data_IF_608364684527
#
_entry.id   IF_608364684527
#
_cell.length_a   1.000
_cell.length_b   1.000
_cell.length_c   1.000
_cell.angle_alpha   90.00
_cell.angle_beta   90.00
_cell.angle_gamma   90.00
#
_symmetry.space_group_name_H-M   'P 1'
#
loop_
_entity.id
_entity.type
_entity.pdbx_description
1 polymer ?
#
# COMPACT_ATOMS: atom_id res chain seq x y z
N UNK A 1 -8.06 15.71 8.90
CA UNK A 1 -8.11 15.26 7.69
C UNK A 1 -9.22 15.23 6.71
N UNK A 2 -9.23 15.47 5.81
CA UNK A 2 -10.24 16.22 4.85
C UNK A 2 -10.04 15.08 3.72
N UNK A 3 -11.38 14.33 3.22
CA UNK A 3 -11.07 13.54 1.97
C UNK A 3 -10.64 11.96 2.53
N UNK A 4 -10.96 11.75 3.73
CA UNK A 4 -10.38 9.99 3.28
C UNK A 4 -11.25 9.30 2.51
N UNK A 5 -10.34 7.90 1.96
CA UNK A 5 -11.30 7.12 1.21
C UNK A 5 -11.81 6.44 2.04
N UNK A 6 -10.69 5.78 2.85
CA UNK A 6 -11.16 4.67 3.71
C UNK A 6 -11.01 4.51 5.22
N UNK A 7 -11.80 4.15 6.31
CA UNK A 7 -11.71 4.75 7.72
C UNK A 7 -11.59 2.59 7.86
N UNK A 8 -10.62 2.28 8.47
CA UNK A 8 -10.52 0.96 8.83
C UNK A 8 -10.28 0.66 10.45
N UNK A 9 -11.40 -0.10 11.08
CA UNK A 9 -11.03 -0.74 12.96
C UNK A 9 -11.01 -2.14 12.76
N UNK A 10 -10.20 -2.67 12.63
CA UNK A 10 -9.91 -4.55 12.96
C UNK A 10 -10.03 -4.47 14.29
N UNK A 11 -10.56 -5.28 14.43
CA UNK A 11 -10.81 -6.06 16.24
C UNK A 11 -10.57 -4.73 17.36
N UNK A 12 -11.36 -3.46 16.90
CA UNK A 12 -11.16 -2.30 18.18
C UNK A 12 -12.14 -2.59 18.77
N UNK A 13 -13.71 -2.21 18.40
CA UNK A 13 -14.40 -1.53 18.98
C UNK A 13 -14.75 -2.32 20.46
N UNK A 14 -14.52 -3.94 20.14
CA UNK A 14 -14.65 -4.54 21.74
C UNK A 14 -13.74 -4.24 22.96
N UNK A 15 -12.82 -3.45 22.72
CA UNK A 15 -12.01 -2.54 23.16
C UNK A 15 -12.36 -1.67 23.89
N UNK A 16 -12.99 -0.80 23.52
CA UNK A 16 -14.27 0.54 23.93
C UNK A 16 -15.02 0.28 25.05
N UNK A 17 -14.95 1.22 26.06
CA UNK A 17 -15.67 1.57 27.30
C UNK A 17 -17.44 2.02 26.05
N UNK A 18 -18.38 1.11 27.01
CA UNK A 18 -19.75 1.99 26.27
C UNK A 18 -19.66 3.27 26.04
N UNK A 19 -19.17 4.26 26.73
CA UNK A 19 -19.47 5.61 26.23
C UNK A 19 -18.69 5.93 25.11
N UNK A 20 -17.05 5.64 24.81
CA UNK A 20 -16.41 5.64 23.81
C UNK A 20 -16.95 4.92 22.24
N UNK A 21 -17.59 3.64 22.79
CA UNK A 21 -17.75 3.02 21.67
C UNK A 21 -19.75 4.36 21.13
N UNK A 22 -20.07 4.54 21.77
CA UNK A 22 -21.15 5.71 21.86
C UNK A 22 -20.72 6.59 20.78
N UNK A 23 -19.32 7.55 20.63
CA UNK A 23 -19.04 8.47 20.51
C UNK A 23 -18.35 8.11 19.10
N UNK A 24 -17.39 6.60 19.13
CA UNK A 24 -17.10 6.22 17.85
C UNK A 24 -17.66 6.42 16.96
N UNK A 25 -18.91 5.99 15.98
CA UNK A 25 -20.10 6.32 15.24
C UNK A 25 -20.11 8.08 14.48
N UNK A 26 -20.07 8.29 15.79
CA UNK A 26 -20.23 10.15 14.80
C UNK A 26 -19.07 10.77 15.04
N UNK A 27 -17.93 10.30 15.34
CA UNK A 27 -16.55 11.03 14.87
C UNK A 27 -16.16 10.25 13.37
N UNK A 28 -16.46 9.06 12.72
CA UNK A 28 -16.13 8.28 12.09
C UNK A 28 -17.29 9.00 10.86
N UNK A 29 -18.83 8.29 11.03
CA UNK A 29 -19.52 8.84 10.00
C UNK A 29 -20.46 9.91 9.76
N UNK A 30 -19.88 11.29 10.81
CA UNK A 30 -20.06 12.31 10.70
C UNK A 30 -19.06 13.36 10.49
N UNK A 31 -18.64 13.31 11.49
CA UNK A 31 -16.72 14.21 10.70
C UNK A 31 -16.10 13.73 9.78
N UNK A 32 -15.29 12.59 9.93
CA UNK A 32 -14.14 11.87 9.11
C UNK A 32 -14.74 11.78 7.46
N UNK A 33 -16.12 11.35 7.54
CA UNK A 33 -16.99 10.91 6.59
C UNK A 33 -15.65 10.46 5.57
N UNK A 34 -15.21 9.04 5.52
CA UNK A 34 -14.55 8.45 4.53
C UNK A 34 -15.64 7.67 3.54
N UNK A 35 -15.26 7.88 2.30
CA UNK A 35 -16.01 6.78 1.24
C UNK A 35 -16.38 5.30 1.55
N UNK A 36 -15.18 4.51 2.70
CA UNK A 36 -15.67 3.42 2.87
C UNK A 36 -15.21 3.28 4.48
N UNK A 37 -16.08 2.28 5.22
CA UNK A 37 -15.54 2.48 6.54
C UNK A 37 -15.55 1.14 6.99
N UNK A 38 -14.67 0.45 7.81
CA UNK A 38 -14.52 -1.12 7.67
C UNK A 38 -14.18 -1.10 9.16
N UNK A 39 -15.63 -1.86 10.28
CA UNK A 39 -15.07 -2.70 11.01
C UNK A 39 -15.40 -4.15 11.57
N UNK A 40 -14.37 -4.42 12.02
CA UNK A 40 -14.54 -6.08 12.44
C UNK A 40 -14.17 -6.23 13.90
N UNK A 41 -15.03 -7.54 14.45
CA UNK A 41 -15.30 -7.34 15.82
C UNK A 41 -15.40 -9.46 15.87
N UNK A 42 -14.93 -10.01 17.03
CA UNK A 42 -15.18 -11.56 17.67
C UNK A 42 -17.02 -11.66 16.80
N UNK A 43 -17.02 -12.69 16.33
CA UNK A 43 -18.44 -13.22 16.82
C UNK A 43 -18.19 -14.02 18.10
N UNK A 44 -19.79 -13.96 19.09
CA UNK A 44 -19.64 -14.52 20.61
C UNK A 44 -20.30 -15.62 19.95
N UNK A 45 -20.96 -16.17 19.03
CA UNK A 45 -21.60 -17.24 18.47
C UNK A 45 -20.73 -18.12 18.37
N UNK A 46 -19.26 -17.73 18.32
CA UNK A 46 -18.46 -18.98 17.50
C UNK A 46 -17.69 -19.20 18.95
N UNK A 47 -17.64 -18.85 19.99
CA UNK A 47 -17.14 -18.87 21.33
C UNK A 47 -17.10 -20.71 21.36
N UNK A 48 -17.97 -21.36 21.12
CA UNK A 48 -18.49 -22.48 21.52
C UNK A 48 -17.38 -23.49 20.88
N UNK A 49 -16.84 -23.43 19.92
CA UNK A 49 -16.09 -23.86 19.40
C UNK A 49 -14.60 -23.75 19.15
N UNK A 50 -14.15 -22.68 20.30
CA UNK A 50 -12.98 -23.37 21.00
C UNK A 50 -12.87 -24.01 22.17
N UNK A 51 -12.14 -25.03 22.31
CA UNK A 51 -12.27 -26.52 23.15
C UNK A 51 -11.35 -25.73 24.27
N UNK A 52 -10.32 -24.30 24.13
CA UNK A 52 -9.68 -23.64 25.16
C UNK A 52 -10.26 -22.73 26.09
N UNK A 53 -11.28 -22.41 25.63
CA UNK A 53 -11.91 -21.10 25.75
C UNK A 53 -13.23 -21.42 26.68
N UNK A 54 -13.03 -21.26 28.23
CA UNK A 54 -13.60 -21.61 29.10
C UNK A 54 -14.97 -20.97 29.05
N UNK A 55 -16.52 -21.51 29.16
CA UNK A 55 -18.20 -21.17 28.89
C UNK A 55 -18.10 -19.52 29.67
N UNK A 56 -18.76 -18.42 28.91
CA UNK A 56 -19.30 -17.84 29.44
C UNK A 56 -18.34 -16.56 29.05
N UNK A 57 -16.83 -17.08 28.70
CA UNK A 57 -15.60 -16.04 28.48
C UNK A 57 -15.39 -15.52 27.02
N UNK A 58 -14.87 -13.89 27.47
CA UNK A 58 -14.05 -13.45 26.48
C UNK A 58 -12.62 -14.52 25.43
N UNK A 59 -12.40 -14.18 24.52
CA UNK A 59 -11.12 -14.48 23.49
C UNK A 59 -9.85 -13.65 24.16
N UNK A 60 -10.65 -12.56 24.49
CA UNK A 60 -9.27 -11.98 25.19
C UNK A 60 -10.13 -10.88 26.56
N UNK A 61 -8.71 -10.92 27.82
CA UNK A 61 -9.44 -10.47 29.28
C UNK A 61 -9.43 -8.92 28.83
N UNK A 62 -9.20 -8.19 28.11
CA UNK A 62 -9.12 -6.83 27.48
C UNK A 62 -10.14 -6.34 26.46
N UNK A 63 -10.95 -7.57 26.61
CA UNK A 63 -12.52 -7.52 25.47
C UNK A 63 -13.88 -7.23 26.65
N UNK A 64 -14.15 -5.32 26.52
CA UNK A 64 -15.36 -5.22 27.15
C UNK A 64 -16.21 -5.80 27.05
N UNK A 65 -16.93 -6.32 26.00
CA UNK A 65 -18.09 -6.95 25.23
C UNK A 65 -17.72 -7.88 24.19
N UNK A 66 -18.29 -8.99 24.10
CA UNK A 66 -18.24 -9.55 22.37
C UNK A 66 -19.85 -9.57 21.98
N UNK A 67 -20.30 -9.56 20.75
CA UNK A 67 -20.99 -9.54 20.31
C UNK A 67 -21.59 -10.75 19.28
N UNK A 68 -22.53 -10.88 19.90
CA UNK A 68 -23.22 -12.56 18.39
C UNK A 68 -23.60 -11.39 16.76
N UNK A 69 -23.51 -12.49 16.43
CA UNK A 69 -24.20 -12.20 14.85
C UNK A 69 -25.33 -10.94 15.05
N UNK A 70 -26.17 -11.41 15.40
CA UNK A 70 -27.80 -10.39 16.11
C UNK A 70 -27.56 -9.10 16.79
N UNK A 71 -26.36 -8.94 17.49
CA UNK A 71 -26.15 -8.02 17.77
C UNK A 71 -25.00 -7.39 17.35
N UNK A 72 -24.32 -7.96 16.76
CA UNK A 72 -23.58 -6.66 15.84
C UNK A 72 -24.01 -6.31 14.68
N UNK A 73 -25.46 -6.97 13.78
CA UNK A 73 -26.25 -6.58 13.00
C UNK A 73 -26.85 -5.47 13.84
N UNK A 74 -27.63 -5.81 14.96
CA UNK A 74 -28.57 -4.99 15.09
C UNK A 74 -27.82 -3.74 15.22
N UNK A 75 -26.39 -3.43 15.68
CA UNK A 75 -25.31 -2.26 15.46
C UNK A 75 -25.24 -1.08 14.61
N UNK A 76 -24.81 -2.21 13.56
CA UNK A 76 -24.76 -1.51 12.12
C UNK A 76 -25.85 -1.10 11.33
N UNK A 77 -26.60 -1.49 11.21
CA UNK A 77 -28.34 -1.81 10.83
C UNK A 77 -28.46 -0.01 11.64
N UNK A 78 -28.23 -0.22 13.03
CA UNK A 78 -28.84 1.30 13.58
C UNK A 78 -28.04 2.55 13.22
N UNK A 79 -26.52 2.43 12.56
CA UNK A 79 -26.00 3.27 12.63
C UNK A 79 -26.32 3.95 11.00
N UNK A 80 -26.84 2.73 10.09
CA UNK A 80 -27.58 3.31 8.69
C UNK A 80 -28.55 4.27 9.04
N UNK A 81 -29.01 3.60 9.94
CA UNK A 81 -30.61 4.61 10.36
C UNK A 81 -30.14 5.94 10.76
N UNK A 82 -28.80 6.06 11.75
CA UNK A 82 -28.11 7.31 12.05
C UNK A 82 -27.63 8.22 11.31
N UNK A 83 -26.74 7.34 10.33
CA UNK A 83 -26.44 7.88 9.29
C UNK A 83 -26.49 7.87 7.80
N UNK A 84 -27.63 7.87 7.28
CA UNK A 84 -28.61 7.32 5.79
C UNK A 84 -27.89 7.51 4.65
N UNK A 85 -26.86 8.10 4.63
CA UNK A 85 -25.68 7.98 3.79
C UNK A 85 -24.91 7.20 3.56
N UNK A 86 -24.66 6.31 4.46
CA UNK A 86 -24.37 4.92 4.35
C UNK A 86 -25.23 4.10 4.00
N UNK A 87 -24.72 2.90 3.20
CA UNK A 87 -25.31 1.53 3.23
C UNK A 87 -24.33 0.52 4.04
N UNK A 88 -24.58 -0.45 4.62
CA UNK A 88 -23.89 -1.52 5.13
C UNK A 88 -23.90 -2.49 4.47
N UNK A 89 -23.05 -3.31 4.48
CA UNK A 89 -22.82 -5.14 4.10
C UNK A 89 -22.47 -5.39 5.16
N UNK A 90 -22.25 -6.88 5.57
CA UNK A 90 -22.41 -7.42 7.06
C UNK A 90 -21.93 -9.03 6.67
N UNK A 91 -20.78 -9.36 6.50
CA UNK A 91 -19.72 -10.21 6.11
C UNK A 91 -18.84 -10.92 7.13
N UNK A 92 -18.59 -12.27 6.95
CA UNK A 92 -17.62 -12.72 8.34
C UNK A 92 -16.69 -13.16 7.57
N UNK A 93 -15.18 -13.44 8.16
CA UNK A 93 -14.19 -13.99 8.09
C UNK A 93 -14.10 -15.40 8.75
N UNK A 94 -13.63 -16.49 8.31
CA UNK A 94 -13.55 -17.43 9.09
C UNK A 94 -14.46 -18.44 9.98
N UNK A 95 -14.87 -19.10 8.41
CA UNK A 95 -15.99 -19.99 8.75
C UNK A 95 -16.32 -21.12 9.49
N UNK A 96 -16.82 -21.06 9.86
CA UNK A 96 -17.30 -22.37 10.94
C UNK A 96 -16.76 -23.93 10.24
N UNK A 97 -16.47 -24.82 10.86
CA UNK A 97 -16.65 -26.36 10.81
C UNK A 97 -17.81 -26.55 9.60
N UNK A 98 -17.72 -27.64 8.68
CA UNK A 98 -18.52 -28.18 7.92
C UNK A 98 -19.93 -28.38 8.66
N UNK A 99 -20.95 -27.69 8.73
CA UNK A 99 -22.46 -28.48 8.80
C UNK A 99 -22.41 -27.89 10.04
N UNK A 100 -21.63 -26.76 10.90
CA UNK A 100 -21.98 -25.81 11.71
C UNK A 100 -22.12 -24.34 11.40
N UNK A 101 -21.92 -23.98 9.85
CA UNK A 101 -22.25 -22.69 9.23
C UNK A 101 -23.45 -21.99 9.90
N UNK A 102 -24.33 -22.17 9.74
CA UNK A 102 -25.70 -22.05 10.08
C UNK A 102 -26.09 -21.29 11.65
N UNK A 103 -25.20 -22.16 12.74
CA UNK A 103 -25.72 -22.41 14.08
C UNK A 103 -24.50 -21.37 14.44
N UNK A 104 -23.52 -20.91 13.76
CA UNK A 104 -22.18 -19.93 14.50
C UNK A 104 -21.76 -19.30 13.39
N UNK A 105 -21.85 -19.41 12.07
CA UNK A 105 -21.06 -18.52 11.58
C UNK A 105 -20.05 -18.14 11.17
N UNK A 106 -19.16 -16.81 10.74
CA UNK A 106 -17.73 -17.14 11.17
C UNK A 106 -17.28 -16.51 12.12
N UNK A 107 -16.04 -17.00 12.55
CA UNK A 107 -15.32 -16.41 13.71
C UNK A 107 -14.92 -15.07 14.29
N UNK A 108 -14.70 -14.20 13.12
CA UNK A 108 -15.20 -12.52 13.13
C UNK A 108 -16.03 -12.46 12.04
N UNK A 109 -16.99 -10.91 12.02
CA UNK A 109 -17.49 -10.73 12.01
C UNK A 109 -17.39 -8.94 11.61
N UNK A 110 -17.61 -8.75 10.08
CA UNK A 110 -17.22 -7.48 9.65
C UNK A 110 -17.96 -6.98 9.18
N UNK A 111 -18.56 -5.15 9.05
CA UNK A 111 -19.60 -4.18 8.27
C UNK A 111 -18.56 -2.99 7.70
N UNK A 112 -19.25 -3.33 6.51
CA UNK A 112 -18.78 -2.64 5.12
C UNK A 112 -19.45 -1.62 5.38
N UNK A 113 -19.18 -0.32 5.84
CA UNK A 113 -19.90 1.01 5.43
C UNK A 113 -19.64 1.66 4.14
N UNK A 114 -20.61 1.77 2.97
CA UNK A 114 -20.19 2.79 1.71
C UNK A 114 -21.26 3.78 1.85
N UNK A 115 -20.58 4.84 1.61
CA UNK A 115 -21.31 6.58 1.52
C UNK A 115 -21.87 6.30 -0.10
N UNK A 116 -22.87 6.67 0.05
CA UNK A 116 -23.35 6.65 -1.13
C UNK A 116 -23.16 8.02 -1.79
N UNK A 117 -22.95 8.05 -3.09
CA UNK A 117 -22.62 9.25 -4.44
C UNK A 117 -23.38 10.57 -4.24
N UNK A 118 -24.72 9.96 -3.99
CA UNK A 118 -25.51 11.08 -4.00
C UNK A 118 -26.03 11.79 -2.89
N UNK A 119 -25.09 11.14 -1.18
CA UNK A 119 -25.28 11.98 -0.17
C UNK A 119 -25.14 13.81 -0.30
N UNK A 120 -25.96 14.15 -0.01
CA UNK A 120 -25.72 16.03 -0.26
C UNK A 120 -26.38 16.47 1.39
N UNK A 121 -25.59 15.66 1.97
CA UNK A 121 -25.70 16.17 3.50
C UNK A 121 -24.50 17.06 3.87
N UNK A 122 -24.77 18.07 3.45
CA UNK A 122 -23.88 19.48 4.00
C UNK A 122 -23.51 18.87 5.59
N UNK A 123 -22.71 19.51 5.97
CA UNK A 123 -22.22 19.65 7.13
C UNK A 123 -22.54 20.58 7.48
N UNK A 124 -22.72 21.42 9.04
CA UNK A 124 -22.84 22.30 9.16
C UNK A 124 -21.43 22.64 10.28
N UNK A 125 -20.99 23.77 9.78
CA UNK A 125 -19.64 24.09 10.23
C UNK A 125 -19.46 24.48 11.63
N UNK A 126 -20.66 25.23 12.32
CA UNK A 126 -21.63 25.64 13.44
C UNK A 126 -21.12 24.33 14.57
N UNK A 127 -21.99 23.19 13.84
CA UNK A 127 -22.22 21.91 14.83
C UNK A 127 -20.91 20.92 15.06
N UNK A 128 -19.71 21.27 13.94
CA UNK A 128 -18.86 20.53 14.37
C UNK A 128 -17.97 21.51 15.45
N UNK A 129 -17.96 22.86 15.18
CA UNK A 129 -17.34 23.63 15.96
C UNK A 129 -17.87 23.53 17.50
N UNK A 130 -19.27 23.39 17.68
CA UNK A 130 -19.81 23.10 18.83
C UNK A 130 -19.74 21.83 19.70
N UNK A 131 -19.40 20.72 18.89
CA UNK A 131 -19.27 19.40 19.06
C UNK A 131 -17.48 19.36 19.82
N UNK A 132 -16.88 20.02 19.06
CA UNK A 132 -15.24 20.61 19.39
C UNK A 132 -14.96 20.96 20.76
N UNK A 133 -16.16 22.27 20.39
CA UNK A 133 -15.42 22.75 22.44
C UNK A 133 -16.00 22.10 23.27
N UNK A 134 -17.40 21.82 23.16
CA UNK A 134 -17.99 20.75 24.00
C UNK A 134 -17.07 19.36 24.49
N UNK A 135 -16.83 18.74 23.68
CA UNK A 135 -15.70 17.00 23.63
C UNK A 135 -14.58 17.24 24.15
N UNK A 136 -13.90 17.89 23.89
CA UNK A 136 -12.59 18.61 24.63
C UNK A 136 -11.51 17.99 24.15
N UNK A 137 -11.40 17.87 22.55
CA UNK A 137 -11.20 17.08 21.50
C UNK A 137 -9.77 17.26 21.45
N UNK A 138 -8.68 16.28 21.81
CA UNK A 138 -7.25 15.57 22.13
C UNK A 138 -7.00 15.49 20.80
N UNK A 139 -6.49 17.02 19.91
CA UNK A 139 -5.55 16.41 19.03
C UNK A 139 -4.71 15.04 18.91
N UNK A 140 -4.86 14.60 17.44
CA UNK A 140 -3.73 13.00 18.05
C UNK A 140 -1.79 14.15 17.37
N UNK A 141 -1.11 12.97 18.41
CA UNK A 141 0.08 14.19 18.40
C UNK A 141 0.93 13.07 17.56
N UNK A 142 1.37 13.97 16.60
CA UNK A 142 2.09 13.25 15.13
C UNK A 142 3.53 12.67 15.86
N UNK A 143 3.85 11.21 15.65
CA UNK A 143 4.62 10.77 16.29
C UNK A 143 6.13 10.78 15.47
N UNK A 144 5.53 10.55 14.14
CA UNK A 144 6.40 10.10 13.32
C UNK A 144 5.73 10.49 12.01
N UNK A 145 6.08 11.39 10.87
CA UNK A 145 5.99 11.29 9.50
C UNK A 145 6.88 10.89 8.70
N UNK A 146 6.71 10.24 7.73
CA UNK A 146 7.70 9.95 6.19
C UNK A 146 6.91 9.91 5.10
N UNK A 147 8.02 11.06 4.62
CA UNK A 147 7.22 11.05 2.85
C UNK A 147 8.10 9.98 2.29
N UNK A 148 7.79 9.21 1.82
CA UNK A 148 8.52 8.16 0.80
C UNK A 148 8.45 8.51 -0.50
N UNK A 149 10.45 8.65 -0.93
CA UNK A 149 10.20 9.44 -2.24
C UNK A 149 9.35 8.09 -3.51
N UNK A 150 8.06 9.05 -3.82
CA UNK A 150 7.79 8.60 -5.55
C UNK A 150 8.45 8.21 -6.42
N UNK A 151 8.60 7.65 -7.39
CA UNK A 151 9.27 7.64 -8.60
C UNK A 151 8.20 8.25 -9.34
N UNK A 152 8.30 9.58 -9.81
CA UNK A 152 7.30 9.97 -10.61
C UNK A 152 7.73 9.87 -12.59
N UNK A 153 9.09 9.40 -12.88
CA UNK A 153 8.77 9.09 -14.06
C UNK A 153 7.87 8.46 -14.43
N UNK A 154 7.20 8.29 -15.87
CA UNK A 154 6.39 8.19 -16.66
C UNK A 154 6.62 6.35 -16.70
N UNK A 155 6.07 5.09 -17.38
CA UNK A 155 6.23 4.08 -17.15
C UNK A 155 7.74 3.94 -18.60
N UNK A 156 7.78 4.63 -19.50
CA UNK A 156 9.15 4.67 -20.10
C UNK A 156 10.02 5.07 -19.83
N UNK A 157 9.96 6.28 -19.21
CA UNK A 157 11.40 6.92 -18.09
C UNK A 157 11.82 5.73 -17.76
N UNK A 158 11.51 4.72 -16.73
CA UNK A 158 11.37 4.09 -16.05
C UNK A 158 12.09 2.96 -16.69
N UNK A 159 11.28 2.14 -18.15
CA UNK A 159 11.74 1.25 -18.84
C UNK A 159 13.20 1.28 -19.37
N UNK A 160 12.98 3.05 -19.71
CA UNK A 160 14.34 3.39 -20.38
C UNK A 160 15.61 3.54 -19.43
N UNK A 161 15.52 4.33 -18.25
CA UNK A 161 16.38 4.44 -17.57
C UNK A 161 16.74 2.83 -16.76
N UNK A 162 15.99 2.29 -16.62
CA UNK A 162 16.34 0.72 -15.89
C UNK A 162 17.51 -0.26 -17.35
N UNK A 163 16.86 0.30 -18.68
CA UNK A 163 17.31 -0.94 -19.43
C UNK A 163 19.16 0.08 -19.49
N UNK A 164 19.03 1.31 -19.76
CA UNK A 164 20.13 1.96 -19.79
C UNK A 164 21.39 2.23 -18.43
N UNK A 165 20.53 1.61 -17.38
CA UNK A 165 21.53 0.76 -16.19
C UNK A 165 21.86 -0.27 -16.18
N UNK A 166 21.05 -1.02 -17.01
CA UNK A 166 21.26 -2.64 -16.85
C UNK A 166 22.70 -2.33 -18.18
N UNK A 167 22.32 -2.02 -19.33
CA UNK A 167 23.23 -1.89 -20.45
C UNK A 167 24.57 -1.44 -19.73
N UNK A 168 24.86 -0.15 -19.12
CA UNK A 168 26.08 0.49 -18.20
C UNK A 168 26.87 -0.48 -17.33
N UNK A 169 25.78 -1.09 -16.32
CA UNK A 169 26.56 -2.13 -15.77
C UNK A 169 27.13 -3.26 -16.51
N UNK A 170 26.55 -4.23 -17.57
CA UNK A 170 27.26 -4.52 -18.37
C UNK A 170 27.96 -4.30 -19.10
N UNK A 171 28.24 -3.33 -19.02
CA UNK A 171 29.42 -2.80 -20.05
C UNK A 171 30.86 -2.76 -19.41
N UNK A 172 30.60 -1.96 -17.72
CA UNK A 172 31.56 -1.85 -16.68
C UNK A 172 31.83 -3.29 -16.15
N UNK A 173 31.48 -4.03 -16.22
CA UNK A 173 31.53 -5.03 -15.89
C UNK A 173 32.19 -5.87 -16.29
N UNK A 174 32.25 -5.75 -18.33
CA UNK A 174 33.20 -6.17 -19.32
C UNK A 174 34.29 -5.74 -19.34
N UNK A 175 34.31 -4.47 -19.34
CA UNK A 175 36.12 -3.79 -18.95
C UNK A 175 36.52 -4.42 -17.87
N UNK A 176 36.26 -4.13 -16.29
CA UNK A 176 37.03 -5.30 -15.49
C UNK A 176 37.31 -6.64 -15.65
N UNK A 177 36.75 -7.20 -16.35
CA UNK A 177 37.37 -8.28 -16.30
C UNK A 177 38.39 -8.42 -18.06
N UNK A 178 38.79 -7.08 -18.54
CA UNK A 178 39.86 -7.21 -19.80
C UNK A 178 40.60 -7.45 -19.10
N UNK A 179 42.18 -8.18 -19.30
CA UNK A 179 43.40 -7.61 -18.92
C UNK A 179 44.17 -7.17 -19.51
N UNK A 180 43.81 -6.84 -21.30
CA UNK A 180 44.77 -6.41 -22.17
C UNK A 180 44.02 -5.09 -23.05
N UNK A 181 44.67 -3.84 -23.06
CA UNK A 181 44.74 -2.32 -23.23
C UNK A 181 44.77 -2.45 -24.96
N UNK A 182 43.66 -1.41 -25.30
CA UNK A 182 44.11 -1.35 -27.15
C UNK A 182 43.55 -2.21 -27.87
N UNK A 183 42.12 -2.83 -27.95
CA UNK A 183 41.84 -2.34 -29.63
C UNK A 183 40.05 -2.25 -29.42
N UNK A 184 39.30 -1.37 -30.47
CA UNK A 184 37.90 -1.81 -30.02
C UNK A 184 36.80 -2.50 -29.07
N UNK A 185 36.49 -1.77 -28.61
CA UNK A 185 35.72 -1.99 -27.33
C UNK A 185 34.35 -2.09 -28.03
N UNK A 186 33.90 -3.46 -28.62
CA UNK A 186 32.67 -3.95 -29.01
C UNK A 186 32.04 -4.76 -27.79
N UNK A 187 30.81 -4.02 -27.27
CA UNK A 187 29.51 -5.32 -26.90
C UNK A 187 28.84 -5.30 -27.04
N UNK A 188 28.02 -6.71 -27.39
CA UNK A 188 26.71 -7.11 -27.79
C UNK A 188 25.80 -7.55 -26.76
N UNK A 189 24.92 -6.78 -26.78
CA UNK A 189 23.87 -7.08 -25.46
C UNK A 189 22.17 -7.88 -26.09
N UNK A 190 22.46 -8.81 -26.11
CA UNK A 190 20.24 -9.41 -26.52
C UNK A 190 19.72 -8.45 -26.24
N UNK A 191 18.25 -7.95 -26.31
CA UNK A 191 17.43 -7.45 -25.94
C UNK A 191 16.59 -8.23 -25.07
N UNK A 192 16.59 -9.48 -25.03
CA UNK A 192 15.87 -10.23 -24.16
C UNK A 192 16.52 -10.53 -22.86
N UNK A 193 17.50 -10.17 -22.76
CA UNK A 193 18.91 -10.21 -21.37
C UNK A 193 18.50 -9.08 -21.02
N UNK A 194 18.38 -7.97 -21.41
CA UNK A 194 17.90 -6.89 -20.98
C UNK A 194 16.14 -6.67 -20.13
N UNK A 195 15.52 -7.75 -20.82
CA UNK A 195 14.30 -7.31 -20.57
C UNK A 195 14.12 -8.17 -19.21
N UNK A 196 14.79 -9.09 -19.49
CA UNK A 196 14.84 -10.44 -18.45
C UNK A 196 15.45 -9.69 -17.32
N UNK A 197 16.12 -8.39 -16.95
CA UNK A 197 16.97 -7.71 -15.71
C UNK A 197 16.11 -6.31 -15.41
N UNK A 198 15.60 -6.32 -16.26
CA UNK A 198 14.32 -5.27 -15.96
C UNK A 198 13.27 -5.54 -15.41
N UNK A 199 12.79 -6.63 -16.04
CA UNK A 199 11.43 -7.03 -15.16
C UNK A 199 11.35 -6.67 -14.16
N UNK A 200 11.98 -7.07 -13.32
CA UNK A 200 12.39 -6.93 -11.71
C UNK A 200 11.59 -5.24 -11.03
N UNK A 201 11.90 -4.60 -11.90
CA UNK A 201 11.37 -3.08 -11.46
C UNK A 201 10.31 -2.42 -12.45
N UNK A 202 10.65 -3.20 -13.79
CA UNK A 202 9.31 -2.36 -14.79
C UNK A 202 9.04 -3.77 -15.75
N UNK A 203 7.75 -4.05 -15.98
CA UNK A 203 7.39 -4.91 -17.00
C UNK A 203 7.47 -4.22 -18.57
N UNK A 204 8.27 -4.75 -19.22
CA UNK A 204 8.41 -4.38 -21.07
C UNK A 204 8.46 -5.47 -21.82
N UNK A 205 7.98 -5.37 -23.11
CA UNK A 205 8.15 -6.77 -23.93
C UNK A 205 9.75 -6.10 -24.63
N UNK A 206 10.20 -7.08 -25.47
CA UNK A 206 11.38 -6.90 -26.09
C UNK A 206 11.26 -5.84 -27.23
N UNK A 207 10.17 -6.02 -28.44
CA UNK A 207 9.87 -4.76 -29.08
C UNK A 207 8.95 -3.53 -28.48
N UNK A 208 8.79 -3.25 -27.56
CA UNK A 208 8.40 -1.84 -26.73
C UNK A 208 10.10 -1.34 -26.49
N UNK A 209 10.99 -2.35 -25.61
CA UNK A 209 12.45 -2.18 -25.29
C UNK A 209 12.94 -1.47 -26.82
N UNK A 210 13.03 -1.79 -27.78
CA UNK A 210 13.70 -1.56 -28.95
C UNK A 210 13.64 -0.22 -29.66
N UNK A 211 12.34 0.10 -29.28
CA UNK A 211 11.99 1.41 -29.80
C UNK A 211 11.91 2.39 -28.74
N UNK A 212 11.93 1.95 -27.51
CA UNK A 212 12.66 3.16 -26.74
C UNK A 212 13.54 3.04 -26.85
N UNK A 213 14.72 2.53 -26.57
CA UNK A 213 16.17 2.45 -26.96
C UNK A 213 16.64 3.49 -28.40
N UNK A 214 15.98 2.84 -29.43
CA UNK A 214 16.23 3.72 -30.96
C UNK A 214 16.45 4.61 -30.58
N UNK A 215 14.61 5.24 -29.55
CA UNK A 215 14.78 7.04 -29.09
C UNK A 215 15.77 7.36 -28.77
N UNK A 216 16.36 6.88 -28.10
CA UNK A 216 17.57 7.28 -27.20
C UNK A 216 18.82 7.55 -28.13
N UNK A 217 18.66 6.85 -28.90
CA UNK A 217 19.72 6.61 -30.52
C UNK A 217 21.11 5.55 -29.73
N UNK A 218 20.54 4.76 -29.29
CA UNK A 218 21.10 3.41 -29.17
C UNK A 218 20.99 2.42 -30.42
N UNK A 219 22.77 2.04 -31.36
CA UNK A 219 22.66 1.39 -32.16
C UNK A 219 22.05 -0.11 -31.75
N UNK A 220 21.07 -0.62 -32.79
CA UNK A 220 20.19 -2.42 -32.15
C UNK A 220 20.65 -2.65 -33.69
N UNK A 221 21.10 -4.20 -33.80
CA UNK A 221 21.05 -4.71 -34.59
C UNK A 221 20.68 -6.29 -34.25
N UNK A 222 20.20 -6.96 -34.99
CA UNK A 222 19.22 -8.08 -35.11
C UNK A 222 18.95 -8.79 -33.44
N UNK A 223 17.78 -7.39 -32.65
CA UNK A 223 17.39 -7.88 -31.44
C UNK A 223 18.75 -7.67 -30.62
N UNK A 224 19.52 -7.14 -30.74
CA UNK A 224 20.88 -7.22 -30.25
C UNK A 224 21.47 -5.56 -29.76
N UNK A 225 21.80 -4.85 -28.65
CA UNK A 225 21.95 -3.83 -28.51
C UNK A 225 23.76 -3.60 -28.79
N UNK A 226 24.76 -2.64 -29.73
CA UNK A 226 25.37 -2.59 -29.63
C UNK A 226 26.44 -1.04 -28.83
N UNK A 227 26.97 -1.98 -27.85
CA UNK A 227 27.62 -0.64 -27.15
C UNK A 227 29.27 -0.43 -27.81
N UNK A 228 29.47 0.64 -28.52
CA UNK A 228 31.05 0.71 -29.06
C UNK A 228 31.19 2.15 -28.09
N UNK A 229 32.63 1.96 -27.63
CA UNK A 229 33.53 3.10 -27.05
C UNK A 229 34.79 3.63 -27.69
N UNK A 230 34.87 4.61 -28.73
CA UNK A 230 36.63 5.02 -28.53
C UNK A 230 36.97 5.64 -27.25
N UNK A 231 38.17 4.93 -27.06
CA UNK A 231 38.55 5.33 -25.57
C UNK A 231 39.11 6.50 -25.45
N UNK A 232 39.04 7.60 -26.59
CA UNK A 232 39.18 8.89 -26.13
C UNK A 232 38.67 9.96 -24.68
N UNK A 233 37.73 9.33 -24.10
CA UNK A 233 37.03 9.95 -23.13
C UNK A 233 37.62 9.20 -21.91
N UNK A 234 38.57 8.49 -21.48
CA UNK A 234 38.84 8.16 -19.91
C UNK A 234 40.27 8.71 -20.13
N UNK A 235 41.02 9.46 -20.61
CA UNK A 235 42.09 10.13 -20.86
C UNK A 235 41.92 11.32 -19.87
N UNK A 236 40.72 12.04 -20.11
CA UNK A 236 40.31 13.26 -19.46
C UNK A 236 39.91 13.30 -17.57
N UNK A 237 39.62 12.03 -17.64
CA UNK A 237 39.03 11.99 -16.08
C UNK A 237 40.16 11.37 -14.87
N UNK A 238 41.11 10.58 -15.80
CA UNK A 238 42.00 10.48 -14.74
C UNK A 238 43.44 11.71 -14.43
N UNK A 239 43.63 13.15 -15.23
CA UNK A 239 44.14 13.74 -15.42
C UNK A 239 43.40 14.79 -14.16
N UNK A 240 42.40 14.97 -14.01
CA UNK A 240 41.56 15.80 -12.83
C UNK A 240 41.74 15.28 -11.74
N UNK A 241 42.12 14.00 -11.17
CA UNK A 241 42.37 13.03 -10.00
C UNK A 241 43.39 12.98 -10.07
N UNK A 242 44.42 12.66 -10.68
CA UNK A 242 45.53 11.82 -10.30
C UNK A 242 46.77 13.01 -10.01
N UNK A 243 47.00 12.57 -8.46
CA UNK A 243 48.13 12.82 -8.00
C UNK A 243 48.05 14.47 -7.05
N UNK A 244 47.21 14.48 -6.30
CA UNK A 244 47.77 15.30 -4.97
C UNK A 244 46.80 14.44 -3.45
N UNK A 245 47.37 13.63 -3.00
CA UNK A 245 47.11 13.27 -1.60
C UNK A 245 48.09 11.99 -1.58
N UNK A 246 48.97 12.21 -1.24
CA UNK A 246 50.46 11.62 -0.26
C UNK A 246 50.77 13.41 0.64
N UNK A 247 50.57 13.50 1.75
CA UNK A 247 51.17 14.19 2.84
C UNK A 247 50.35 15.33 3.39
N UNK A 248 50.26 14.63 4.46
CA UNK A 248 50.34 14.81 6.34
C UNK A 248 49.54 14.03 7.07
#
# INVERSE_FOLDING_TARGET
>A
MNNLDAFVAIELIEHLYPEELERLPYNVFHLIRPQIAIFTTPNSDFNILFATLPAQKFRHDDHKFEWSREQFREWADNLTERFPDYSVDVQGIGPAPEGAEEDYGCCSQAAIFVRRPDSAVEINPQEIQEYNEGAKIQKYDIILECDYPFDERSREQKITDCAMYQINRMEHRRRMDREDEYDNFRLEIPLERIVEEVSGEVSTTVEELEVLLKAKNLQIEEGTVIVVSDDEEYDEYQEEFGEDRIRN
#
